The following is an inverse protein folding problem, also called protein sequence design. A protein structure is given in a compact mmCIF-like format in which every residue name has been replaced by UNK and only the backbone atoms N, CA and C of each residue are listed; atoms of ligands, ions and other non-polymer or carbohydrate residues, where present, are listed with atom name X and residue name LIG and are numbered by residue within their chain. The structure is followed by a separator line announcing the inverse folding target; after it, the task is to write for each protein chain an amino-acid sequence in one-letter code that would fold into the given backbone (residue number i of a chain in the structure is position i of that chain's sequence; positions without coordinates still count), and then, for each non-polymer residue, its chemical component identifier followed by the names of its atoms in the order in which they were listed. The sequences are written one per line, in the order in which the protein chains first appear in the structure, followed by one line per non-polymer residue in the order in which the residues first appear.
data_IF_106108475588
#
_entry.id   IF_106108475588
#
_cell.length_a   1.000
_cell.length_b   1.000
_cell.length_c   1.000
_cell.angle_alpha   90.00
_cell.angle_beta   90.00
_cell.angle_gamma   90.00
#
_symmetry.space_group_name_H-M   'P 1'
#
loop_
_entity.id
_entity.type
_entity.pdbx_description
1 polymer ?
#
# COMPACT_ATOMS: atom_id res chain seq x y z
N UNK A 1 -28.11 -49.42 15.27
CA UNK A 1 -27.09 -49.42 15.34
C UNK A 1 -26.86 -48.75 13.64
N UNK A 2 -27.15 -46.95 13.51
CA UNK A 2 -27.37 -46.56 12.36
C UNK A 2 -26.40 -46.06 11.91
N UNK A 3 -25.31 -47.12 10.75
CA UNK A 3 -24.07 -46.43 10.09
C UNK A 3 -24.51 -44.75 10.00
N UNK A 4 -23.72 -43.95 10.91
CA UNK A 4 -23.12 -42.73 10.33
C UNK A 4 -22.19 -42.82 9.13
N UNK A 5 -22.72 -42.71 7.93
CA UNK A 5 -22.17 -42.04 6.89
C UNK A 5 -22.13 -40.94 6.76
N UNK A 6 -20.44 -41.02 7.73
CA UNK A 6 -19.49 -39.46 7.25
C UNK A 6 -19.23 -39.56 5.98
N UNK A 7 -20.04 -38.42 5.23
CA UNK A 7 -19.19 -37.96 3.96
C UNK A 7 -18.26 -37.33 4.33
N UNK A 8 -16.97 -37.55 3.99
CA UNK A 8 -15.72 -37.37 4.11
C UNK A 8 -16.07 -35.98 2.90
N UNK A 9 -16.31 -34.57 3.16
CA UNK A 9 -15.58 -33.53 2.72
C UNK A 9 -14.26 -33.58 1.94
N UNK A 10 -14.37 -33.82 0.65
CA UNK A 10 -13.70 -33.45 -0.54
C UNK A 10 -13.72 -33.18 -1.82
N UNK A 11 -15.10 -32.58 -2.04
CA UNK A 11 -15.79 -32.23 -3.33
C UNK A 11 -15.45 -31.01 -3.51
N UNK A 12 -14.46 -29.98 -3.27
CA UNK A 12 -14.71 -28.58 -3.67
C UNK A 12 -13.11 -27.61 -3.93
N UNK A 13 -12.25 -28.09 -4.40
CA UNK A 13 -11.34 -27.56 -5.01
C UNK A 13 -11.38 -27.59 -6.44
N UNK A 14 -11.63 -26.12 -6.99
CA UNK A 14 -11.32 -25.80 -8.46
C UNK A 14 -10.11 -25.84 -9.00
N UNK A 15 -9.54 -26.54 -10.01
CA UNK A 15 -8.60 -26.73 -10.42
C UNK A 15 -8.09 -25.34 -11.07
N UNK A 16 -9.14 -24.97 -11.65
CA UNK A 16 -8.28 -24.01 -12.31
C UNK A 16 -7.65 -22.51 -11.23
N UNK A 17 -8.52 -22.18 -10.79
CA UNK A 17 -8.48 -21.22 -9.43
C UNK A 17 -7.37 -21.08 -8.69
N UNK A 18 -7.68 -22.72 -7.96
CA UNK A 18 -6.09 -23.04 -7.17
C UNK A 18 -4.64 -23.11 -7.68
N UNK A 19 -5.17 -23.38 -9.57
CA UNK A 19 -3.91 -23.54 -10.19
C UNK A 19 -3.61 -21.84 -10.32
N UNK A 20 -4.12 -20.80 -10.63
CA UNK A 20 -4.29 -19.85 -11.27
C UNK A 20 -3.98 -19.26 -10.28
N UNK A 21 -4.21 -19.01 -8.31
CA UNK A 21 -3.59 -18.78 -7.44
C UNK A 21 -2.15 -18.78 -7.18
N UNK A 22 -2.10 -20.32 -7.40
CA UNK A 22 -0.64 -20.46 -7.03
C UNK A 22 0.44 -20.26 -7.67
N UNK A 23 -0.03 -20.26 -9.15
CA UNK A 23 1.11 -19.81 -10.49
C UNK A 23 1.92 -18.21 -9.82
N UNK A 24 2.94 -18.86 -9.95
CA UNK A 24 4.23 -17.31 -10.00
C UNK A 24 3.57 -16.41 -10.42
N UNK A 25 3.81 -15.21 -9.56
CA UNK A 25 3.42 -13.92 -9.80
C UNK A 25 2.04 -13.87 -9.56
N UNK A 26 1.07 -14.60 -9.19
CA UNK A 26 -0.17 -13.94 -8.62
C UNK A 26 -0.16 -14.08 -6.92
N UNK A 27 0.74 -14.15 -6.50
CA UNK A 27 0.94 -13.58 -4.99
C UNK A 27 -0.11 -13.13 -4.60
N UNK A 28 -0.80 -11.91 -4.90
CA UNK A 28 -1.44 -10.61 -5.11
C UNK A 28 -3.19 -11.06 -4.70
N UNK A 29 -3.46 -12.29 -5.45
CA UNK A 29 -4.90 -12.78 -5.69
C UNK A 29 -5.31 -13.19 -4.47
N UNK A 30 -6.84 -13.11 -4.53
CA UNK A 30 -7.06 -14.35 -3.35
C UNK A 30 -8.19 -14.80 -4.27
N UNK A 31 -8.71 -16.07 -3.73
CA UNK A 31 -9.87 -16.93 -3.69
C UNK A 31 -10.96 -16.22 -4.01
N UNK A 32 -11.36 -16.07 -5.39
CA UNK A 32 -13.09 -15.48 -5.46
C UNK A 32 -13.83 -17.08 -5.15
N UNK A 33 -15.27 -16.40 -4.69
CA UNK A 33 -15.91 -17.69 -3.71
C UNK A 33 -16.42 -18.15 -5.31
N UNK A 34 -16.73 -19.30 -5.31
CA UNK A 34 -17.87 -19.72 -6.30
C UNK A 34 -19.18 -19.49 -6.78
N UNK A 35 -19.58 -19.10 -5.08
CA UNK A 35 -20.79 -18.51 -5.12
C UNK A 35 -21.12 -16.95 -6.04
N UNK A 36 -19.96 -16.36 -5.68
CA UNK A 36 -19.97 -14.89 -6.20
C UNK A 36 -19.87 -15.25 -7.57
N UNK A 37 -18.88 -15.79 -8.36
CA UNK A 37 -18.50 -16.52 -10.10
C UNK A 37 -19.69 -16.92 -10.48
N UNK A 38 -20.46 -17.48 -9.94
CA UNK A 38 -22.20 -17.75 -10.16
C UNK A 38 -22.85 -17.07 -10.78
N UNK A 39 -23.14 -15.96 -9.65
CA UNK A 39 -24.28 -15.02 -9.54
C UNK A 39 -23.98 -14.01 -10.78
N UNK A 40 -24.74 -13.81 -11.49
CA UNK A 40 -24.78 -13.14 -12.71
C UNK A 40 -25.08 -12.03 -12.39
N UNK A 41 -25.43 -11.17 -11.48
CA UNK A 41 -25.29 -9.65 -11.32
C UNK A 41 -24.35 -9.24 -10.74
N UNK A 42 -23.34 -9.90 -9.84
CA UNK A 42 -22.26 -9.52 -9.93
C UNK A 42 -20.95 -9.57 -11.28
N UNK A 43 -21.29 -10.35 -12.09
CA UNK A 43 -20.45 -10.29 -13.49
C UNK A 43 -21.17 -8.83 -14.50
N UNK A 44 -22.17 -8.48 -14.55
CA UNK A 44 -22.84 -7.26 -15.00
C UNK A 44 -21.96 -6.27 -15.76
N UNK A 45 -22.16 -6.38 -17.32
CA UNK A 45 -21.34 -5.28 -18.36
C UNK A 45 -19.75 -6.15 -18.56
N UNK A 46 -19.25 -7.49 -17.38
CA UNK A 46 -18.07 -8.10 -18.21
C UNK A 46 -17.87 -8.45 -19.72
N UNK A 47 -19.09 -8.99 -20.19
CA UNK A 47 -19.50 -9.43 -21.46
C UNK A 47 -19.17 -8.75 -22.34
N UNK A 48 -19.04 -7.60 -22.12
CA UNK A 48 -18.71 -6.71 -23.19
C UNK A 48 -17.25 -6.08 -23.24
N UNK A 49 -16.50 -6.67 -22.12
CA UNK A 49 -15.05 -5.94 -21.96
C UNK A 49 -13.88 -7.49 -22.45
N UNK A 50 -14.95 -8.51 -21.96
CA UNK A 50 -13.53 -9.80 -22.42
C UNK A 50 -14.32 -10.70 -23.13
N UNK A 51 -13.48 -10.65 -24.53
CA UNK A 51 -13.58 -12.15 -25.43
C UNK A 51 -13.87 -13.41 -24.95
N UNK A 52 -14.76 -13.85 -25.71
CA UNK A 52 -15.16 -15.37 -25.53
C UNK A 52 -15.71 -15.54 -24.20
N UNK A 53 -16.20 -14.37 -23.75
CA UNK A 53 -16.71 -14.69 -22.05
C UNK A 53 -17.41 -15.92 -21.74
N UNK A 54 -18.31 -16.20 -22.52
CA UNK A 54 -18.83 -17.96 -22.11
C UNK A 54 -17.63 -18.70 -21.46
N UNK A 55 -16.46 -19.11 -22.71
CA UNK A 55 -16.00 -19.75 -22.17
C UNK A 55 -14.61 -19.49 -21.39
N UNK A 56 -14.60 -18.36 -21.38
CA UNK A 56 -14.02 -17.94 -20.32
C UNK A 56 -14.43 -18.31 -18.87
N UNK A 57 -15.58 -17.91 -18.34
CA UNK A 57 -16.29 -17.75 -17.98
C UNK A 57 -16.25 -19.67 -17.47
N UNK A 58 -16.46 -20.44 -18.20
CA UNK A 58 -17.01 -22.13 -18.33
C UNK A 58 -15.44 -22.64 -17.76
N UNK A 59 -14.19 -21.94 -17.83
CA UNK A 59 -12.69 -22.46 -17.83
C UNK A 59 -13.04 -22.10 -16.51
N UNK A 60 -13.04 -20.71 -15.95
CA UNK A 60 -12.56 -19.98 -14.37
C UNK A 60 -13.35 -21.10 -13.30
N UNK A 61 -14.79 -21.47 -13.90
CA UNK A 61 -16.15 -22.42 -13.44
C UNK A 61 -15.24 -24.14 -13.68
N UNK A 62 -14.26 -24.46 -14.17
CA UNK A 62 -14.30 -25.66 -14.25
C UNK A 62 -15.12 -26.66 -15.21
N UNK A 63 -16.51 -26.25 -15.70
CA UNK A 63 -17.25 -26.05 -17.10
C UNK A 63 -16.95 -26.47 -18.34
N UNK A 64 -15.37 -26.12 -18.17
CA UNK A 64 -15.07 -26.36 -19.80
C UNK A 64 -14.62 -27.48 -20.23
N UNK A 65 -15.95 -27.80 -21.45
CA UNK A 65 -15.76 -29.05 -21.90
C UNK A 65 -15.54 -28.92 -23.74
N UNK A 66 -14.62 -27.96 -24.20
CA UNK A 66 -14.49 -27.88 -25.90
C UNK A 66 -12.85 -27.97 -25.69
N UNK A 67 -13.05 -29.03 -26.98
CA UNK A 67 -11.74 -29.80 -27.61
C UNK A 67 -11.98 -28.73 -28.62
N UNK A 68 -11.09 -27.75 -28.68
CA UNK A 68 -10.53 -26.41 -29.64
C UNK A 68 -8.97 -26.98 -29.97
N UNK A 69 -8.30 -26.34 -30.65
CA UNK A 69 -6.87 -26.17 -31.13
C UNK A 69 -6.09 -25.32 -30.25
N UNK A 70 -4.58 -25.67 -29.87
CA UNK A 70 -4.43 -25.05 -28.92
C UNK A 70 -3.95 -23.82 -29.05
N UNK A 71 -4.15 -23.12 -30.27
CA UNK A 71 -4.23 -21.73 -30.38
C UNK A 71 -5.65 -20.83 -29.69
N UNK A 72 -6.29 -21.18 -30.00
CA UNK A 72 -7.75 -21.38 -29.56
C UNK A 72 -7.70 -21.25 -27.52
N UNK A 73 -7.40 -22.23 -27.83
CA UNK A 73 -7.72 -22.81 -25.91
C UNK A 73 -6.50 -21.59 -25.61
N UNK A 74 -5.03 -21.28 -25.91
CA UNK A 74 -4.55 -20.14 -25.29
C UNK A 74 -5.44 -18.67 -25.38
N UNK A 75 -5.96 -18.43 -26.05
CA UNK A 75 -6.49 -17.34 -26.30
C UNK A 75 -7.74 -17.19 -25.12
N UNK A 76 -8.20 -18.37 -25.20
CA UNK A 76 -9.31 -18.68 -24.17
C UNK A 76 -8.47 -18.69 -22.64
N UNK A 77 -7.89 -19.39 -22.54
CA UNK A 77 -6.84 -19.21 -21.21
C UNK A 77 -6.34 -17.39 -20.74
N UNK A 78 -6.25 -16.71 -21.84
CA UNK A 78 -5.63 -15.27 -21.79
C UNK A 78 -6.89 -14.83 -21.19
N UNK A 79 -8.30 -15.03 -21.87
CA UNK A 79 -9.55 -14.56 -21.44
C UNK A 79 -9.82 -14.84 -20.06
N UNK A 80 -9.67 -15.92 -19.91
CA UNK A 80 -10.06 -16.41 -18.31
C UNK A 80 -9.58 -15.69 -17.34
N UNK A 81 -8.14 -15.40 -17.60
CA UNK A 81 -7.29 -14.65 -16.75
C UNK A 81 -7.27 -13.30 -16.45
N UNK A 82 -8.17 -12.34 -17.86
CA UNK A 82 -8.40 -11.11 -17.66
C UNK A 82 -9.76 -11.40 -16.77
N UNK A 83 -10.90 -12.30 -17.46
CA UNK A 83 -11.78 -12.22 -16.83
C UNK A 83 -12.04 -12.34 -14.88
N UNK A 84 -10.92 -13.25 -14.80
CA UNK A 84 -10.59 -13.75 -13.28
C UNK A 84 -10.16 -12.17 -12.61
N UNK A 85 -9.17 -12.05 -13.45
CA UNK A 85 -8.93 -9.77 -12.69
C UNK A 85 -10.25 -8.96 -12.78
N UNK A 86 -10.60 -8.83 -13.51
CA UNK A 86 -11.99 -7.89 -13.23
C UNK A 86 -12.78 -8.39 -12.10
N UNK A 87 -13.18 -9.62 -12.28
CA UNK A 87 -14.62 -9.98 -11.19
C UNK A 87 -13.62 -10.30 -10.10
N UNK A 88 -12.16 -10.47 -9.49
CA UNK A 88 -11.28 -9.79 -8.65
C UNK A 88 -11.64 -8.22 -8.21
N UNK A 89 -11.38 -7.58 -8.61
CA UNK A 89 -11.69 -6.15 -8.64
C UNK A 89 -12.80 -6.06 -7.64
N UNK A 90 -13.91 -6.53 -8.22
CA UNK A 90 -15.42 -6.17 -7.80
C UNK A 90 -15.07 -6.92 -6.47
N UNK A 91 -14.95 -7.95 -6.52
CA UNK A 91 -14.73 -9.03 -5.03
C UNK A 91 -14.32 -8.72 -3.88
N UNK A 92 -12.98 -8.44 -3.98
CA UNK A 92 -12.30 -7.51 -2.95
C UNK A 92 -12.42 -6.67 -2.14
N UNK A 93 -13.72 -5.60 -2.70
CA UNK A 93 -14.17 -4.63 -2.28
C UNK A 93 -15.69 -5.34 -1.52
N UNK A 94 -15.90 -6.64 -1.73
CA UNK A 94 -16.92 -7.17 -0.57
C UNK A 94 -16.62 -7.58 0.52
N UNK A 95 -17.02 -8.07 1.85
CA UNK A 95 -17.24 -8.02 3.18
C UNK A 95 -16.47 -9.16 2.89
N UNK A 96 -16.34 -10.32 2.17
CA UNK A 96 -16.07 -11.90 2.01
C UNK A 96 -14.56 -11.63 1.27
N UNK A 97 -14.55 -10.95 0.86
CA UNK A 97 -12.89 -10.62 -0.56
C UNK A 97 -12.55 -9.94 0.58
N UNK A 98 -12.76 -8.66 1.17
CA UNK A 98 -12.00 -7.64 2.42
C UNK A 98 -11.38 -8.55 3.50
N UNK A 99 -11.87 -9.76 3.90
CA UNK A 99 -11.71 -11.07 5.28
C UNK A 99 -10.30 -11.36 4.60
N UNK A 100 -10.28 -12.45 3.20
CA UNK A 100 -9.45 -12.75 2.63
C UNK A 100 -8.33 -12.40 2.48
N UNK A 101 -8.74 -10.87 1.75
CA UNK A 101 -7.14 -9.93 1.71
C UNK A 101 -7.17 -9.69 2.72
N UNK A 102 -7.82 -9.25 4.05
CA UNK A 102 -6.51 -8.97 5.22
C UNK A 102 -5.90 -9.99 6.03
N UNK A 103 -6.42 -10.95 5.40
CA UNK A 103 -5.54 -12.09 6.08
C UNK A 103 -4.24 -12.27 5.55
N UNK A 104 -4.06 -12.30 4.24
CA UNK A 104 -2.72 -11.67 3.04
C UNK A 104 -1.97 -10.76 3.76
N UNK A 105 -3.42 -9.24 4.29
CA UNK A 105 -2.13 -8.39 4.68
C UNK A 105 -1.69 -8.13 5.95
N UNK A 106 -2.29 -8.68 6.80
CA UNK A 106 -1.38 -9.63 8.15
C UNK A 106 -0.32 -10.40 7.97
N UNK A 107 -0.46 -11.57 6.80
CA UNK A 107 0.48 -11.69 6.89
C UNK A 107 2.10 -11.52 6.18
N UNK A 108 1.82 -9.90 5.50
CA UNK A 108 2.72 -9.14 5.10
C UNK A 108 2.82 -9.83 3.25
N UNK A 109 1.79 -11.01 3.03
CA UNK A 109 2.41 -11.51 1.48
C UNK A 109 2.38 -10.47 0.36
N UNK A 110 1.66 -9.23 0.10
CA UNK A 110 2.06 -8.35 -0.83
C UNK A 110 3.19 -7.64 -0.57
N UNK A 111 3.74 -7.69 0.68
CA UNK A 111 5.35 -7.07 0.50
C UNK A 111 5.36 -6.27 1.91
N UNK A 112 6.46 -5.40 1.91
CA UNK A 112 6.62 -4.59 2.73
C UNK A 112 7.07 -2.99 2.12
N UNK A 113 7.11 -2.00 3.34
CA UNK A 113 7.71 -0.92 2.69
C UNK A 113 8.88 -0.60 2.52
N UNK A 114 9.36 -0.31 1.27
CA UNK A 114 11.08 -0.15 1.28
C UNK A 114 11.04 1.25 2.33
N UNK A 115 10.57 2.53 2.80
CA UNK A 115 10.85 3.23 3.37
C UNK A 115 11.48 2.80 4.94
N UNK A 116 12.64 2.71 5.51
CA UNK A 116 13.53 2.46 6.06
C UNK A 116 12.35 2.75 7.51
N UNK A 117 11.88 3.89 7.45
CA UNK A 117 11.81 4.82 8.59
C UNK A 117 9.76 4.26 9.41
N UNK A 118 9.19 3.41 8.05
CA UNK A 118 8.31 2.57 7.97
C UNK A 118 8.20 1.41 8.66
N UNK A 119 9.43 0.91 9.22
CA UNK A 119 9.95 -0.33 9.75
C UNK A 119 9.39 -1.55 9.25
N UNK A 120 9.24 -1.48 8.20
CA UNK A 120 8.76 -2.76 7.02
C UNK A 120 7.48 -2.89 7.18
N UNK A 121 6.37 -1.75 7.21
CA UNK A 121 5.08 -2.00 7.51
C UNK A 121 4.71 -2.63 6.50
N UNK A 122 3.78 -3.46 6.43
CA UNK A 122 2.60 -4.13 5.03
C UNK A 122 2.33 -3.27 4.28
N UNK A 123 2.10 -3.83 3.05
CA UNK A 123 1.66 -2.61 1.99
C UNK A 123 0.12 -3.63 1.41
N UNK A 124 -0.41 -3.17 0.77
CA UNK A 124 -1.87 -3.29 0.02
C UNK A 124 -1.48 -3.23 -1.36
N UNK A 125 -2.09 -3.89 -2.38
CA UNK A 125 -1.75 -3.83 -3.74
C UNK A 125 -2.87 -2.81 -4.19
N UNK A 126 -3.01 -1.92 -4.91
CA UNK A 126 -3.90 -1.25 -5.59
C UNK A 126 -3.58 -0.89 -7.49
N UNK A 127 -4.36 -0.52 -8.39
CA UNK A 127 -4.47 0.37 -9.29
C UNK A 127 -4.18 1.76 -9.27
N UNK A 128 -3.54 2.04 -10.02
CA UNK A 128 -3.24 3.87 -10.72
C UNK A 128 -4.41 4.13 -11.46
N UNK A 129 -5.25 2.66 -12.05
CA UNK A 129 -6.81 2.99 -13.03
C UNK A 129 -7.40 1.80 -13.12
N UNK A 130 -8.58 1.75 -13.25
CA UNK A 130 -9.48 1.28 -13.03
C UNK A 130 -9.89 0.41 -14.36
N UNK A 131 -9.27 1.11 -15.63
CA UNK A 131 -9.49 0.65 -16.66
C UNK A 131 -8.16 -0.34 -17.21
N UNK A 132 -8.35 -1.24 -17.87
CA UNK A 132 -7.64 -2.57 -17.96
C UNK A 132 -6.24 -2.12 -18.95
N UNK A 133 -5.17 -2.80 -19.13
CA UNK A 133 -3.95 -2.57 -19.88
C UNK A 133 -3.42 -1.39 -19.59
N UNK A 134 -3.67 -0.50 -18.89
CA UNK A 134 -3.09 0.90 -18.78
C UNK A 134 -2.11 0.89 -17.85
N UNK A 135 -1.91 0.69 -16.71
CA UNK A 135 -0.79 0.40 -15.71
C UNK A 135 -0.83 -0.58 -14.82
N UNK A 136 0.23 -1.19 -14.61
CA UNK A 136 0.58 -2.41 -13.44
C UNK A 136 0.41 -1.97 -12.20
N UNK A 137 -0.16 -3.27 -11.48
CA UNK A 137 0.08 -2.84 -9.47
C UNK A 137 0.88 -1.99 -9.22
N UNK A 138 0.53 -1.47 -8.19
CA UNK A 138 1.22 -0.78 -7.43
C UNK A 138 0.91 -0.69 -5.83
N UNK A 139 1.98 -0.59 -4.47
CA UNK A 139 1.78 -1.16 -3.34
C UNK A 139 1.47 0.32 -2.58
N UNK A 140 0.39 0.08 -1.71
CA UNK A 140 0.16 1.10 -1.34
C UNK A 140 0.87 1.49 0.24
N UNK A 141 1.42 2.16 1.23
CA UNK A 141 1.76 1.78 2.41
C UNK A 141 1.21 2.59 3.55
N UNK A 142 0.08 2.03 4.28
CA UNK A 142 -0.45 2.90 4.52
C UNK A 142 0.05 3.81 6.44
N UNK A 143 1.23 3.34 6.42
CA UNK A 143 2.53 4.17 7.09
C UNK A 143 2.60 5.52 6.87
N UNK A 144 3.37 5.64 5.55
CA UNK A 144 3.82 6.76 5.07
C UNK A 144 2.79 7.46 4.25
N UNK A 145 1.44 6.29 3.54
CA UNK A 145 0.84 6.62 2.57
C UNK A 145 1.07 7.33 1.07
N UNK A 146 1.84 6.90 0.85
CA UNK A 146 2.93 6.30 -0.33
C UNK A 146 2.62 5.28 -1.18
N UNK A 147 2.81 5.10 -2.32
CA UNK A 147 2.41 4.46 -3.58
C UNK A 147 4.01 3.80 -4.04
N UNK A 148 4.40 2.33 -3.96
CA UNK A 148 5.40 1.82 -4.46
C UNK A 148 5.21 0.69 -5.67
N UNK A 149 6.48 0.71 -6.52
CA UNK A 149 6.61 -0.52 -6.68
C UNK A 149 6.69 -1.86 -6.59
N UNK A 150 6.29 -2.69 -6.89
CA UNK A 150 6.54 -4.30 -6.39
C UNK A 150 7.85 -4.03 -6.99
N UNK A 151 8.30 -5.19 -5.88
CA UNK A 151 9.77 -5.57 -5.69
C UNK A 151 10.72 -6.60 -6.63
N UNK A 152 9.59 -7.69 -7.47
CA UNK A 152 9.92 -8.54 -8.24
C UNK A 152 9.53 -8.20 -9.33
N UNK A 153 9.80 -8.19 -10.26
CA UNK A 153 9.90 -8.03 -11.85
C UNK A 153 8.58 -8.93 -11.75
N UNK A 154 8.25 -10.08 -11.22
CA UNK A 154 6.98 -11.04 -11.63
C UNK A 154 5.73 -10.69 -11.44
N UNK A 155 6.24 -9.67 -10.36
CA UNK A 155 4.83 -8.81 -10.08
C UNK A 155 4.25 -7.62 -10.81
N UNK A 156 5.56 -7.16 -11.82
CA UNK A 156 5.14 -5.41 -12.29
C UNK A 156 4.66 -6.14 -13.88
N UNK A 157 3.88 -7.30 -13.96
CA UNK A 157 3.13 -7.47 -15.60
C UNK A 157 1.86 -7.98 -14.69
N UNK A 158 1.12 -8.22 -13.20
CA UNK A 158 -0.40 -7.84 -12.95
C UNK A 158 -0.66 -6.65 -13.66
N UNK A 159 -1.53 -6.38 -14.16
CA UNK A 159 -2.65 -5.14 -14.10
C UNK A 159 -3.31 -4.35 -12.78
N UNK A 160 -3.13 -3.62 -12.65
CA UNK A 160 -3.15 -2.63 -11.79
C UNK A 160 -5.09 -2.58 -11.44
N UNK A 161 -5.89 -2.55 -12.62
CA UNK A 161 -6.93 -2.68 -12.73
C UNK A 161 -7.52 -3.82 -11.83
N UNK A 162 -6.98 -5.44 -11.75
CA UNK A 162 -7.74 -6.06 -11.25
C UNK A 162 -7.69 -6.06 -9.79
N UNK A 163 -7.05 -4.94 -9.03
CA UNK A 163 -7.14 -4.97 -7.73
C UNK A 163 -7.76 -3.40 -7.43
N UNK A 164 -8.47 -2.72 -8.37
CA UNK A 164 -9.22 -1.39 -8.61
C UNK A 164 -8.12 -0.46 -7.60
N UNK A 165 -8.69 1.31 -7.87
CA UNK A 165 -8.13 2.00 -7.12
C UNK A 165 -8.50 2.49 -5.93
N UNK A 166 -9.55 1.68 -5.76
CA UNK A 166 -10.78 1.87 -4.28
C UNK A 166 -10.21 1.16 -3.10
N UNK A 167 -9.62 -0.43 -3.02
CA UNK A 167 -9.77 -1.24 -2.59
C UNK A 167 -8.74 -0.88 -1.17
N UNK A 168 -7.55 -0.32 -1.42
CA UNK A 168 -6.60 -0.10 -0.32
C UNK A 168 -7.49 0.91 0.76
N UNK A 169 -8.32 1.89 0.30
CA UNK A 169 -9.03 2.83 1.41
C UNK A 169 -10.44 2.50 1.85
N UNK A 170 -11.11 1.38 1.23
CA UNK A 170 -12.17 0.53 1.54
C UNK A 170 -11.96 -0.12 2.69
N UNK A 171 -10.71 -1.01 2.71
CA UNK A 171 -10.18 -1.88 3.84
C UNK A 171 -9.66 -0.85 5.08
N UNK A 172 -9.74 0.26 5.20
CA UNK A 172 -9.35 1.10 6.07
C UNK A 172 -10.59 1.96 6.41
N UNK A 173 -11.29 1.93 5.81
CA UNK A 173 -12.88 2.50 6.03
C UNK A 173 -13.56 1.35 7.12
N UNK A 174 -13.60 0.24 6.75
CA UNK A 174 -13.82 -1.10 7.08
C UNK A 174 -13.44 -1.65 8.73
N UNK A 175 -11.91 -1.25 8.46
CA UNK A 175 -11.37 -1.50 9.44
C UNK A 175 -10.22 -0.68 9.90
N UNK A 176 -10.81 0.23 10.77
CA UNK A 176 -9.79 2.04 11.13
C UNK A 176 -8.84 1.19 12.42
N UNK A 177 -9.03 0.19 12.91
CA UNK A 177 -8.01 -0.36 13.86
C UNK A 177 -6.91 -0.69 12.89
N UNK A 178 -6.77 -0.98 11.98
CA UNK A 178 -5.52 -0.99 11.16
C UNK A 178 -4.79 0.08 11.04
N UNK A 179 -5.31 0.99 10.50
CA UNK A 179 -4.53 2.45 10.50
C UNK A 179 -3.37 2.38 11.56
N UNK A 180 -2.36 2.43 10.79
CA UNK A 180 -0.69 2.37 11.73
C UNK A 180 -0.92 4.22 12.08
N UNK A 181 -0.59 4.27 13.50
CA UNK A 181 -0.35 5.42 13.89
C UNK A 181 0.91 5.91 13.12
N UNK A 182 0.73 7.55 12.53
CA UNK A 182 1.39 8.24 11.76
C UNK A 182 2.63 8.93 12.47
N UNK A 183 3.91 8.27 11.60
CA UNK A 183 5.14 9.35 12.88
C UNK A 183 5.61 10.69 11.79
N UNK A 184 6.31 11.19 12.46
CA UNK A 184 6.80 12.37 11.51
C UNK A 184 8.08 12.39 11.31
N UNK A 185 9.20 11.11 12.13
CA UNK A 185 10.61 11.18 11.98
C UNK A 185 11.01 10.87 11.10
N UNK A 186 11.63 11.76 10.07
CA UNK A 186 12.21 11.49 8.85
C UNK A 186 13.97 11.69 9.13
N UNK A 187 14.81 11.28 8.02
CA UNK A 187 16.07 10.95 7.54
C UNK A 187 16.78 12.29 7.41
N UNK A 188 17.46 12.54 8.60
CA UNK A 188 18.30 13.73 8.75
C UNK A 188 19.70 13.55 7.87
N UNK A 189 19.95 13.99 7.49
CA UNK A 189 21.12 13.90 6.47
C UNK A 189 22.55 14.75 7.52
N UNK A 190 23.24 14.20 7.77
CA UNK A 190 24.59 14.18 8.82
C UNK A 190 25.66 13.84 8.12
N UNK A 191 26.57 14.63 7.87
CA UNK A 191 28.47 14.77 7.92
C UNK A 191 29.06 15.08 9.06
N UNK A 192 29.75 14.13 9.38
CA UNK A 192 30.70 13.42 10.62
C UNK A 192 29.96 14.17 11.91
N UNK A 193 28.79 14.00 11.69
CA UNK A 193 27.55 14.38 13.14
C UNK A 193 26.56 15.64 12.88
N UNK A 194 27.28 16.43 11.97
CA UNK A 194 26.83 17.82 12.13
C UNK A 194 25.70 17.37 11.04
N UNK A 195 24.45 17.90 10.85
CA UNK A 195 23.18 18.74 10.10
C UNK A 195 23.91 19.11 8.61
N UNK A 196 23.41 18.89 7.97
CA UNK A 196 23.69 19.74 6.85
C UNK A 196 23.17 21.06 6.39
N UNK A 197 23.93 21.91 6.28
CA UNK A 197 22.95 23.32 6.30
C UNK A 197 22.06 23.43 5.46
N UNK A 198 21.99 22.95 4.06
CA UNK A 198 21.02 23.46 3.13
C UNK A 198 19.83 22.36 3.56
N UNK A 199 20.32 21.21 3.53
CA UNK A 199 18.83 20.20 3.92
C UNK A 199 18.20 20.56 5.49
N UNK A 200 18.84 21.04 6.76
CA UNK A 200 18.45 21.52 7.92
C UNK A 200 17.95 22.81 8.01
N UNK A 201 18.25 23.96 6.74
CA UNK A 201 17.28 24.80 6.38
C UNK A 201 16.19 24.77 5.77
N UNK A 202 15.97 23.61 5.02
CA UNK A 202 14.66 23.14 4.67
C UNK A 202 13.72 22.46 5.72
N UNK A 203 14.48 21.53 6.59
CA UNK A 203 14.18 21.01 7.84
C UNK A 203 13.11 21.61 8.97
N UNK A 204 14.09 23.02 8.91
CA UNK A 204 13.72 23.48 9.97
C UNK A 204 12.44 24.21 9.64
N UNK A 205 12.13 25.03 8.37
CA UNK A 205 10.95 25.75 7.30
C UNK A 205 10.02 24.61 7.38
N UNK A 206 10.02 23.64 6.95
CA UNK A 206 9.28 22.53 7.10
C UNK A 206 8.14 22.12 8.41
N UNK A 207 9.28 22.06 9.30
CA UNK A 207 8.73 21.89 11.00
C UNK A 207 7.72 22.86 11.07
N UNK A 208 8.09 24.11 10.86
CA UNK A 208 7.83 25.81 11.60
C UNK A 208 6.24 25.26 10.92
N UNK A 209 6.03 25.09 9.38
CA UNK A 209 4.97 24.72 8.78
C UNK A 209 4.19 23.83 9.11
N UNK A 210 4.48 22.76 9.26
CA UNK A 210 3.69 21.77 10.13
C UNK A 210 3.21 21.92 11.31
N UNK A 211 3.47 22.77 12.34
CA UNK A 211 3.11 23.67 13.74
C UNK A 211 2.32 24.23 13.43
N UNK A 212 2.43 25.75 12.69
CA UNK A 212 1.07 26.50 12.25
C UNK A 212 -0.05 25.76 11.43
N UNK A 213 0.58 24.39 10.81
CA UNK A 213 -0.87 23.65 10.31
C UNK A 213 -2.06 22.72 11.63
N UNK A 214 -0.83 22.15 12.59
CA UNK A 214 -1.23 21.79 13.91
C UNK A 214 -2.17 22.27 14.65
N UNK A 215 -1.73 24.02 14.87
CA UNK A 215 -2.07 24.46 15.64
C UNK A 215 -3.33 25.18 14.79
N UNK A 216 -3.52 25.40 13.87
CA UNK A 216 -4.72 25.62 13.18
C UNK A 216 -5.59 24.48 13.10
N UNK A 217 -5.49 23.47 13.18
CA UNK A 217 -6.53 21.87 13.24
C UNK A 217 -6.98 22.08 14.42
N UNK A 218 -6.06 21.93 15.67
CA UNK A 218 -6.47 22.11 16.79
C UNK A 218 -7.32 22.98 17.17
N UNK A 219 -7.09 24.72 16.40
CA UNK A 219 -8.43 25.66 16.58
C UNK A 219 -9.67 24.75 16.27
N UNK A 220 -9.86 24.19 15.19
CA UNK A 220 -10.91 23.59 14.57
C UNK A 220 -11.28 22.48 15.29
N UNK A 221 -11.09 21.81 16.15
CA UNK A 221 -11.23 21.07 17.28
C UNK A 221 -10.89 19.41 16.43
N UNK A 222 -10.27 19.47 15.15
CA UNK A 222 -9.97 18.56 14.74
C UNK A 222 -8.49 17.52 15.05
N UNK A 223 -8.74 16.82 15.39
CA UNK A 223 -7.47 15.54 16.04
C UNK A 223 -6.61 14.97 14.19
N UNK A 224 -5.37 15.20 14.92
CA UNK A 224 -4.47 14.80 13.49
C UNK A 224 -3.83 13.49 14.03
N UNK A 225 -4.34 12.28 14.98
CA UNK A 225 -3.82 11.13 15.04
C UNK A 225 -2.50 11.22 14.62
N UNK A 226 -1.83 11.66 14.70
CA UNK A 226 0.06 11.71 14.59
C UNK A 226 0.54 11.05 15.94
N UNK A 227 1.39 10.37 16.04
CA UNK A 227 1.67 10.34 17.56
C UNK A 227 2.53 10.97 18.25
N UNK A 228 1.82 11.73 18.95
CA UNK A 228 2.31 13.00 19.51
C UNK A 228 3.78 12.56 19.79
N UNK A 229 4.97 12.92 19.65
CA UNK A 229 6.58 12.83 20.60
C UNK A 229 6.02 13.55 21.78
N UNK A 230 5.99 13.22 22.35
CA UNK A 230 6.17 13.94 24.06
C UNK A 230 7.64 14.62 24.26
N UNK A 231 8.59 14.95 23.21
CA UNK A 231 10.09 15.48 22.91
C UNK A 231 9.67 16.93 22.81
N UNK A 232 8.73 17.91 22.43
CA UNK A 232 9.00 18.88 22.45
C UNK A 232 8.83 19.31 23.69
N UNK A 233 8.38 18.78 24.80
CA UNK A 233 8.60 19.24 26.34
C UNK A 233 10.12 19.01 27.18
N UNK A 234 10.58 18.59 26.28
CA UNK A 234 12.14 17.59 26.35
C UNK A 234 13.66 18.67 26.17
N UNK A 235 13.34 19.07 24.98
CA UNK A 235 14.73 19.55 24.27
C UNK A 235 14.53 21.02 24.53
N UNK A 236 13.20 21.73 24.92
CA UNK A 236 13.17 23.22 24.98
C UNK A 236 13.59 23.70 26.57
N UNK A 237 14.12 22.64 27.54
CA UNK A 237 14.64 22.61 28.88
C UNK A 237 16.50 22.14 28.83
N UNK A 238 17.05 21.84 27.48
CA UNK A 238 18.48 21.98 27.59
C UNK A 238 19.06 22.87 27.05
N UNK A 239 18.36 23.83 26.32
CA UNK A 239 19.10 24.98 25.39
C UNK A 239 19.40 25.98 25.96
N UNK A 240 18.27 26.40 27.38
CA UNK A 240 18.86 27.50 28.09
C UNK A 240 19.98 27.76 29.02
N UNK A 241 20.75 26.65 29.10
CA UNK A 241 21.51 26.36 30.61
C UNK A 241 23.21 26.54 29.83
N UNK A 242 23.25 27.92 28.77
CA UNK A 242 24.87 28.21 28.96
C UNK A 242 24.96 29.75 28.88
N UNK A 243 25.37 29.97 30.21
CA UNK A 243 25.65 31.33 30.75
C UNK A 243 26.91 31.13 30.33
N UNK A 244 27.56 32.37 29.36
CA UNK A 244 29.13 32.42 28.89
C UNK A 244 29.24 33.60 30.11
N UNK A 245 29.73 32.87 31.25
CA UNK A 245 30.86 33.88 32.30
C UNK A 245 31.72 34.71 32.08
N UNK A 246 32.16 35.62 31.46
CA UNK A 246 33.12 36.62 30.89
C UNK A 246 34.61 36.00 31.62
N UNK A 247 35.36 36.16 30.91
CA UNK A 247 36.97 36.17 31.13
C UNK A 247 37.33 37.64 31.23
N UNK A 248 37.76 38.39 31.71
CA UNK A 248 38.54 39.60 31.87
C UNK A 248 40.01 39.42 31.12
N UNK A 249 40.44 39.95 29.95
CA UNK A 249 42.08 39.90 30.26
C UNK A 249 42.51 40.44 29.19
N UNK A 250 43.30 41.69 29.64
CA UNK A 250 43.76 42.65 29.22
C UNK A 250 45.10 42.18 28.53
N UNK A 251 45.11 42.57 27.52
CA UNK A 251 46.13 43.70 26.78
C UNK A 251 46.39 43.65 24.94
N UNK A 252 46.76 44.55 24.86
CA UNK A 252 47.46 45.71 23.35
C UNK A 252 47.02 45.59 22.28
N UNK A 253 47.15 46.68 21.29
CA UNK A 253 47.48 46.85 20.36
C UNK A 253 47.12 45.80 19.31
N UNK A 254 45.82 46.53 18.20
CA UNK A 254 46.78 46.89 16.65
C UNK A 254 45.22 47.68 16.04
N UNK A 255 45.54 48.94 15.71
CA UNK A 255 44.93 49.92 14.67
C UNK A 255 43.65 50.19 13.54
N UNK A 256 42.91 50.48 14.04
CA UNK A 256 42.18 51.16 12.51
C UNK A 256 42.27 51.26 11.05
N UNK A 257 41.80 50.69 10.33
CA UNK A 257 41.89 51.27 9.08
C UNK A 257 40.59 51.35 8.38
N UNK A 258 40.01 52.39 8.23
CA UNK A 258 38.79 52.60 7.47
C UNK A 258 38.92 52.33 5.95
N UNK A 259 38.09 51.34 5.66
CA UNK A 259 37.88 51.65 4.15
C UNK A 259 36.80 50.57 3.78
N UNK A 260 36.24 51.63 3.20
CA UNK A 260 34.41 51.67 2.43
C UNK A 260 33.95 50.41 1.73
N UNK A 261 32.99 50.63 0.92
CA UNK A 261 32.66 49.55 0.11
C UNK A 261 32.78 49.55 -1.41
N UNK A 262 33.04 48.27 -2.11
CA UNK A 262 32.36 47.69 -3.62
C UNK A 262 32.10 46.23 -3.32
#
# INVERSE_FOLDING_TARGET
MDDYVSESDSDYTSYWRDWFISSRGNEYFCEIDEDYLTDRFNLTGLNTEVQYYQYALDLVTDVFDLDCDDDMRETIESSARHLYGLVHARYIVTTRGLTKMLDKYKKAEFGKCPRVNCHSHPLLPMGLSDIPNLKPVKLYCARCEDLYNPKSSRHASIDGAYFGTSFHNIIFQVYPALIPSKSIERYIPRVYGFKVHAAAALVRWQDLKRDDMRRRLRKLEIESGFREEQMEEEEEEEDDDVEFEGVDGNNSNMRLIEGGPM
#
